data_IF_492436058201
#
_entry.id   IF_492436058201
#
_cell.length_a   1.000
_cell.length_b   1.000
_cell.length_c   1.000
_cell.angle_alpha   90.00
_cell.angle_beta   90.00
_cell.angle_gamma   90.00
#
_symmetry.space_group_name_H-M   'P 1'
#
loop_
_entity.id
_entity.type
_entity.pdbx_description
1 polymer ?
#
# COMPACT_ATOMS: atom_id res chain seq x y z
N UNK A 1 -21.51 -46.36 -43.02
CA UNK A 1 -22.47 -46.63 -43.18
C UNK A 1 -23.52 -45.90 -42.33
N UNK A 2 -24.18 -44.59 -42.92
CA UNK A 2 -25.59 -43.90 -42.99
C UNK A 2 -25.24 -42.63 -43.00
N UNK A 3 -25.90 -42.63 -44.82
CA UNK A 3 -25.94 -40.80 -44.99
C UNK A 3 -27.32 -40.51 -44.12
N UNK A 4 -27.13 -39.49 -43.98
CA UNK A 4 -28.67 -38.45 -43.84
C UNK A 4 -28.33 -37.04 -44.74
N UNK A 5 -28.51 -36.73 -45.87
CA UNK A 5 -30.10 -36.01 -46.64
C UNK A 5 -30.08 -34.58 -45.87
N UNK A 6 -29.67 -33.81 -46.99
CA UNK A 6 -30.16 -32.70 -47.29
C UNK A 6 -31.96 -31.95 -47.68
N UNK A 7 -32.25 -31.42 -46.63
CA UNK A 7 -33.27 -30.80 -46.90
C UNK A 7 -33.04 -28.89 -47.22
N UNK A 8 -33.72 -28.59 -48.31
CA UNK A 8 -33.43 -26.89 -48.66
C UNK A 8 -34.48 -26.32 -47.92
N UNK A 9 -34.66 -25.21 -47.28
CA UNK A 9 -36.03 -24.15 -47.76
C UNK A 9 -35.70 -22.65 -47.57
N UNK A 10 -36.00 -22.23 -48.65
CA UNK A 10 -35.98 -21.09 -49.60
C UNK A 10 -36.55 -20.28 -48.74
N UNK A 11 -36.40 -19.40 -48.29
CA UNK A 11 -37.39 -18.20 -47.58
C UNK A 11 -36.98 -16.35 -47.88
N UNK A 12 -38.15 -16.07 -48.55
CA UNK A 12 -38.12 -14.98 -49.44
C UNK A 12 -37.81 -13.81 -48.29
N UNK A 13 -37.39 -12.93 -49.50
CA UNK A 13 -36.58 -11.39 -48.86
C UNK A 13 -38.30 -10.62 -48.57
N UNK A 14 -38.48 -9.95 -47.88
CA UNK A 14 -39.48 -8.55 -47.20
C UNK A 14 -38.15 -7.92 -46.77
N UNK A 15 -38.11 -6.77 -47.35
CA UNK A 15 -37.92 -5.41 -47.26
C UNK A 15 -38.63 -4.64 -46.16
N UNK A 16 -38.19 -4.62 -44.86
CA UNK A 16 -39.07 -3.70 -44.25
C UNK A 16 -37.99 -2.42 -43.94
N UNK A 17 -37.91 -1.35 -44.62
CA UNK A 17 -37.37 -0.01 -44.43
C UNK A 17 -38.04 0.47 -42.71
N UNK A 18 -37.12 0.26 -41.61
CA UNK A 18 -37.54 1.05 -40.56
C UNK A 18 -36.54 2.03 -40.23
N UNK A 19 -36.67 3.12 -40.54
CA UNK A 19 -36.32 4.53 -40.20
C UNK A 19 -35.38 4.46 -38.63
N UNK A 20 -34.86 4.51 -38.37
CA UNK A 20 -33.82 4.57 -36.72
C UNK A 20 -33.45 5.95 -36.68
N UNK A 21 -34.60 6.86 -35.80
CA UNK A 21 -34.44 7.88 -35.70
C UNK A 21 -33.03 7.73 -34.48
N UNK A 22 -31.81 8.39 -35.08
CA UNK A 22 -31.04 8.36 -33.56
C UNK A 22 -30.67 9.34 -32.58
N UNK A 23 -31.70 9.14 -31.71
CA UNK A 23 -32.26 10.33 -30.80
C UNK A 23 -30.26 9.84 -29.85
N UNK A 24 -30.07 10.74 -29.94
CA UNK A 24 -28.45 10.51 -29.08
C UNK A 24 -28.88 11.00 -27.76
N UNK A 25 -28.77 10.10 -26.87
CA UNK A 25 -28.84 10.17 -25.51
C UNK A 25 -27.54 10.81 -24.96
N UNK A 26 -27.38 12.00 -25.01
CA UNK A 26 -25.95 12.69 -24.02
C UNK A 26 -26.08 11.78 -22.81
N UNK A 27 -24.86 11.05 -22.68
CA UNK A 27 -24.80 9.77 -21.49
C UNK A 27 -24.07 11.28 -20.60
N UNK A 28 -24.97 12.18 -19.77
CA UNK A 28 -24.27 13.42 -18.62
C UNK A 28 -23.29 12.79 -17.95
N UNK A 29 -22.19 12.57 -18.40
CA UNK A 29 -20.56 12.17 -17.85
C UNK A 29 -20.43 13.17 -16.49
N UNK A 30 -20.88 13.12 -15.63
CA UNK A 30 -20.46 13.52 -14.46
C UNK A 30 -18.78 13.91 -14.47
N UNK A 31 -18.27 14.99 -14.82
CA UNK A 31 -16.50 14.84 -14.95
C UNK A 31 -16.19 14.24 -13.61
N UNK A 32 -15.32 14.10 -13.80
CA UNK A 32 -14.52 13.52 -12.81
C UNK A 32 -13.41 15.03 -11.76
N UNK A 33 -13.86 15.01 -11.11
CA UNK A 33 -13.39 16.40 -10.15
C UNK A 33 -11.55 15.94 -10.79
N UNK A 34 -11.37 16.99 -11.33
CA UNK A 34 -9.76 16.70 -11.18
C UNK A 34 -9.19 16.59 -9.92
N UNK A 35 -8.29 15.14 -9.71
CA UNK A 35 -7.03 14.81 -9.47
C UNK A 35 -6.31 15.76 -8.91
N UNK A 36 -5.93 16.67 -7.36
CA UNK A 36 -5.90 17.30 -6.99
C UNK A 36 -4.91 18.53 -7.95
N UNK A 37 -5.75 19.52 -7.99
CA UNK A 37 -5.13 21.17 -8.60
C UNK A 37 -3.73 21.04 -7.76
N UNK A 38 -2.91 20.99 -7.66
CA UNK A 38 -1.64 21.01 -7.07
C UNK A 38 -1.82 22.74 -7.69
N UNK A 39 -1.62 23.31 -7.03
CA UNK A 39 -1.85 25.12 -6.92
C UNK A 39 0.07 25.22 -6.88
N UNK A 40 0.17 25.78 -8.39
CA UNK A 40 1.63 26.43 -8.25
C UNK A 40 2.11 27.01 -7.22
N UNK A 41 2.98 26.26 -6.29
CA UNK A 41 3.58 26.70 -4.86
C UNK A 41 4.43 27.89 -5.17
N UNK A 42 3.60 29.15 -4.28
CA UNK A 42 4.57 30.36 -4.80
C UNK A 42 6.14 30.60 -5.06
N UNK A 43 6.45 30.92 -6.08
CA UNK A 43 7.80 31.25 -6.37
C UNK A 43 8.47 32.27 -5.98
N UNK A 44 9.35 31.82 -4.56
CA UNK A 44 10.25 32.29 -3.88
C UNK A 44 10.70 31.65 -2.77
N UNK A 45 12.43 31.74 -2.83
CA UNK A 45 13.23 30.86 -1.12
C UNK A 45 12.37 31.31 -0.05
N UNK A 46 12.21 32.57 0.01
CA UNK A 46 12.26 32.78 1.67
C UNK A 46 11.00 32.66 2.38
N UNK A 47 9.79 31.74 1.83
CA UNK A 47 8.49 31.52 2.63
C UNK A 47 8.68 30.51 2.99
N UNK A 48 9.05 29.09 2.43
CA UNK A 48 9.56 27.43 3.13
C UNK A 48 10.23 27.53 4.01
N UNK A 49 11.48 28.23 4.69
CA UNK A 49 12.52 28.03 5.57
C UNK A 49 11.79 28.25 7.31
N UNK A 50 10.57 28.80 6.85
CA UNK A 50 9.93 28.97 8.41
C UNK A 50 8.95 27.87 8.72
N UNK A 51 8.51 26.96 8.05
CA UNK A 51 7.51 25.97 8.41
C UNK A 51 8.13 24.87 9.26
N UNK A 52 7.49 24.89 10.78
CA UNK A 52 8.08 23.66 10.88
C UNK A 52 8.29 22.32 10.40
N UNK A 53 9.26 21.61 10.72
CA UNK A 53 9.57 20.45 9.80
C UNK A 53 8.30 19.43 9.19
N UNK A 54 8.16 18.74 8.71
CA UNK A 54 6.85 17.73 8.71
C UNK A 54 7.35 16.21 9.61
N UNK A 55 6.39 16.06 10.18
CA UNK A 55 6.71 14.30 10.22
C UNK A 55 5.73 13.86 10.05
N UNK A 56 6.33 12.26 9.56
CA UNK A 56 5.15 11.15 8.76
C UNK A 56 5.00 10.10 9.74
N UNK A 57 3.82 9.88 10.29
CA UNK A 57 3.46 8.78 10.86
C UNK A 57 3.16 8.00 10.18
N UNK A 58 3.77 7.13 10.76
CA UNK A 58 3.80 5.25 10.20
C UNK A 58 3.35 4.55 11.63
N UNK A 59 3.00 3.08 10.63
CA UNK A 59 2.45 1.64 11.83
C UNK A 59 3.82 1.07 11.35
N UNK A 60 3.97 0.49 13.11
CA UNK A 60 5.07 -0.46 12.84
C UNK A 60 4.73 -1.54 13.75
N UNK A 61 5.18 -2.56 12.93
CA UNK A 61 5.14 -4.15 13.74
C UNK A 61 6.11 -4.81 14.24
N UNK A 62 6.52 -5.11 14.94
CA UNK A 62 7.56 -5.81 15.78
C UNK A 62 7.09 -6.63 17.34
N UNK A 63 8.26 -7.11 17.47
CA UNK A 63 8.18 -8.45 18.71
C UNK A 63 8.51 -7.67 19.88
N UNK A 64 7.88 -7.90 20.74
CA UNK A 64 8.67 -8.05 22.22
C UNK A 64 9.45 -9.31 22.83
N UNK A 65 10.13 -8.76 23.78
CA UNK A 65 11.22 -9.58 24.37
C UNK A 65 10.46 -10.58 24.67
N UNK A 66 9.18 -11.12 24.61
CA UNK A 66 8.59 -12.39 24.97
C UNK A 66 7.93 -12.88 23.57
N UNK A 67 8.47 -12.62 22.80
CA UNK A 67 8.23 -12.61 21.52
C UNK A 67 6.56 -12.47 21.31
N UNK A 68 5.93 -11.66 21.72
CA UNK A 68 4.58 -10.93 20.86
C UNK A 68 4.99 -10.60 20.40
N UNK A 69 4.23 -10.43 18.88
CA UNK A 69 3.77 -9.05 18.59
C UNK A 69 3.28 -8.42 18.37
N UNK A 70 3.14 -6.94 18.46
CA UNK A 70 2.46 -5.82 18.59
C UNK A 70 2.51 -4.75 17.50
N UNK A 71 1.54 -3.98 17.45
CA UNK A 71 1.48 -2.67 16.25
C UNK A 71 1.48 -1.37 17.03
N UNK A 72 1.94 -0.36 16.48
CA UNK A 72 2.17 1.15 17.09
C UNK A 72 1.90 1.63 16.42
N UNK A 73 1.87 3.26 16.59
CA UNK A 73 2.53 4.59 15.95
C UNK A 73 2.90 5.26 15.82
N UNK A 74 4.38 5.45 14.94
CA UNK A 74 4.88 6.38 15.40
C UNK A 74 5.89 7.40 14.01
N UNK A 75 6.36 8.27 14.64
CA UNK A 75 6.60 9.47 13.66
C UNK A 75 8.06 9.62 13.67
N UNK A 76 7.92 10.20 12.13
CA UNK A 76 8.88 10.16 11.30
C UNK A 76 9.46 11.58 11.48
N UNK A 77 10.15 11.85 12.18
CA UNK A 77 10.49 13.52 12.32
C UNK A 77 11.85 14.19 11.77
N UNK A 78 12.55 12.98 10.82
CA UNK A 78 13.79 14.10 11.16
C UNK A 78 14.04 14.65 9.59
N UNK A 79 13.41 14.86 8.81
CA UNK A 79 12.91 15.49 7.88
C UNK A 79 14.61 17.21 8.00
N UNK A 80 15.09 17.19 6.65
CA UNK A 80 16.02 18.30 6.51
C UNK A 80 15.61 18.84 5.15
N UNK A 81 16.00 20.35 5.01
CA UNK A 81 15.26 20.95 4.33
C UNK A 81 16.35 20.90 3.33
N UNK A 82 16.60 20.65 2.29
CA UNK A 82 17.56 20.73 1.21
C UNK A 82 17.38 20.75 0.04
N UNK A 83 17.87 21.16 -1.36
CA UNK A 83 17.80 20.86 -2.33
C UNK A 83 18.43 19.40 -2.17
N UNK A 84 17.60 18.48 -2.96
CA UNK A 84 17.88 16.80 -2.87
C UNK A 84 18.71 16.72 -4.26
N UNK A 85 18.43 17.08 -5.64
CA UNK A 85 18.85 17.40 -6.79
C UNK A 85 19.34 18.59 -7.43
N UNK A 86 20.74 19.33 -6.72
CA UNK A 86 20.66 20.91 -7.49
C UNK A 86 21.03 20.85 -9.15
N UNK A 87 20.43 21.62 -9.82
CA UNK A 87 19.55 23.08 -9.17
C UNK A 87 18.00 22.85 -8.95
N UNK A 88 17.42 22.02 -8.44
CA UNK A 88 16.13 21.92 -7.78
C UNK A 88 15.69 22.59 -6.75
N UNK A 89 14.79 23.10 -6.53
CA UNK A 89 14.35 23.78 -5.13
C UNK A 89 14.55 23.13 -3.86
N UNK A 90 14.81 23.53 -2.79
CA UNK A 90 14.80 22.89 -1.57
C UNK A 90 13.48 22.37 -0.94
N UNK A 91 13.35 21.31 -0.95
CA UNK A 91 12.38 20.45 -0.21
C UNK A 91 12.85 19.18 1.49
N UNK A 92 11.69 19.10 1.86
CA UNK A 92 11.90 18.42 3.19
C UNK A 92 12.17 17.19 2.80
N UNK A 93 13.65 16.65 2.98
CA UNK A 93 14.28 15.21 2.62
C UNK A 93 14.21 14.34 3.97
N UNK A 94 13.34 13.65 4.32
CA UNK A 94 13.21 12.53 5.25
C UNK A 94 14.32 11.08 5.05
N UNK A 95 14.93 10.55 5.54
CA UNK A 95 15.53 9.15 5.44
C UNK A 95 14.87 8.29 6.05
N UNK A 96 14.33 7.02 6.11
CA UNK A 96 13.85 5.51 6.67
C UNK A 96 15.70 5.14 6.99
N UNK A 97 15.82 4.66 7.89
CA UNK A 97 16.94 3.97 8.18
C UNK A 97 16.55 2.71 6.88
N UNK A 98 18.28 2.62 6.88
CA UNK A 98 18.70 1.09 6.45
C UNK A 98 18.88 0.75 5.07
N UNK A 99 20.00 -0.22 4.98
CA UNK A 99 20.34 -0.78 3.62
C UNK A 99 19.02 -1.28 2.74
N UNK A 100 18.81 -0.60 1.67
CA UNK A 100 17.79 -1.69 0.75
C UNK A 100 18.24 -2.26 0.14
N UNK A 101 17.46 -3.84 0.59
CA UNK A 101 17.55 -5.21 -0.26
C UNK A 101 17.20 -5.20 -1.42
N UNK A 102 15.90 -5.30 -1.60
CA UNK A 102 15.08 -5.58 -3.02
C UNK A 102 13.70 -4.32 -2.67
N UNK A 103 13.30 -3.92 -3.68
CA UNK A 103 11.68 -3.26 -3.97
C UNK A 103 10.81 -4.04 -4.52
N UNK A 104 9.94 -4.58 -4.09
CA UNK A 104 8.72 -5.09 -4.73
C UNK A 104 7.36 -4.67 -5.08
N UNK A 105 6.66 -4.99 -5.86
CA UNK A 105 5.05 -5.16 -5.80
C UNK A 105 4.55 -5.93 -5.43
N UNK A 106 3.62 -5.96 -4.35
CA UNK A 106 2.37 -6.81 -3.99
C UNK A 106 0.95 -6.47 -4.07
N UNK A 107 0.55 -7.70 -5.09
CA UNK A 107 -1.35 -7.53 -4.39
C UNK A 107 -1.69 -8.31 -3.97
N UNK A 108 -2.71 -7.95 -2.98
CA UNK A 108 -3.59 -8.73 -2.57
C UNK A 108 -5.18 -8.17 -2.94
N UNK A 109 -5.16 -9.61 -3.59
CA UNK A 109 -6.33 -9.57 -4.23
C UNK A 109 -7.84 -9.41 -3.41
N UNK A 110 -9.17 -9.44 -3.69
CA UNK A 110 -10.66 -9.03 -2.83
C UNK A 110 -10.69 -10.67 -2.20
N UNK A 111 -10.93 -10.44 -0.49
CA UNK A 111 -11.15 -11.32 0.04
C UNK A 111 -10.04 -12.41 0.30
N UNK A 112 -8.57 -11.52 -0.04
CA UNK A 112 -7.55 -12.20 0.49
C UNK A 112 -6.96 -12.73 2.14
N UNK A 113 -7.08 -13.90 2.52
CA UNK A 113 -6.57 -13.66 3.63
C UNK A 113 -5.09 -14.43 4.11
N UNK A 114 -4.58 -14.32 4.39
CA UNK A 114 -3.01 -14.73 4.98
C UNK A 114 -3.23 -15.91 5.56
N UNK A 115 -1.79 -16.56 6.12
CA UNK A 115 -1.74 -17.10 7.17
C UNK A 115 -0.40 -16.25 8.26
N UNK A 116 -1.06 -17.02 9.38
CA UNK A 116 0.44 -16.14 10.50
C UNK A 116 1.70 -16.38 10.55
N UNK A 117 2.77 -15.69 9.79
CA UNK A 117 3.71 -15.62 9.50
C UNK A 117 4.91 -14.46 10.26
N UNK A 118 6.42 -14.61 10.09
CA UNK A 118 6.98 -13.21 10.70
C UNK A 118 7.56 -12.58 9.17
N UNK A 119 7.93 -11.68 9.51
CA UNK A 119 8.59 -10.60 8.33
C UNK A 119 9.49 -11.90 7.95
N UNK A 120 9.93 -11.48 6.56
CA UNK A 120 11.03 -12.37 6.51
C UNK A 120 12.48 -11.15 6.66
N UNK A 121 12.23 -10.12 7.16
CA UNK A 121 13.20 -9.24 6.83
C UNK A 121 12.44 -7.75 7.75
N UNK A 122 13.55 -7.18 7.78
CA UNK A 122 12.70 -5.30 8.24
C UNK A 122 12.82 -5.08 6.91
N UNK A 123 11.43 -4.87 6.65
CA UNK A 123 10.45 -3.57 5.53
C UNK A 123 9.94 -3.02 5.83
N UNK A 124 9.88 -1.71 4.64
CA UNK A 124 8.65 -1.03 4.52
C UNK A 124 7.50 -1.54 3.79
N UNK A 125 6.37 -1.48 4.02
CA UNK A 125 5.49 -1.53 3.19
C UNK A 125 4.57 -0.11 3.19
N UNK A 126 4.54 0.42 1.57
CA UNK A 126 4.09 1.58 1.32
C UNK A 126 2.48 1.03 0.35
N UNK A 127 1.37 1.67 1.61
CA UNK A 127 0.12 1.15 0.33
C UNK A 127 -0.36 2.26 -0.70
N UNK A 128 0.14 2.18 -2.27
CA UNK A 128 -0.41 2.58 -3.09
C UNK A 128 -1.59 2.89 -3.42
N UNK A 129 -2.94 1.56 -3.13
CA UNK A 129 -4.20 1.56 -3.28
C UNK A 129 -4.94 0.69 -2.59
N UNK A 130 -5.86 0.56 -3.01
CA UNK A 130 -6.98 -0.89 -1.84
C UNK A 130 -6.93 -0.56 -0.43
N UNK A 131 -7.25 -1.22 0.43
CA UNK A 131 -7.13 -1.53 1.83
C UNK A 131 -6.49 -2.04 1.97
N UNK A 132 -5.93 -2.39 3.49
CA UNK A 132 -5.45 -4.16 4.20
C UNK A 132 -5.10 -3.55 5.77
N UNK A 133 -5.20 -4.93 6.07
CA UNK A 133 -5.12 -5.22 7.60
C UNK A 133 -3.80 -6.42 7.85
N UNK A 134 -3.00 -5.73 9.08
CA UNK A 134 -2.19 -6.68 9.30
C UNK A 134 -2.77 -6.55 11.10
N UNK A 135 -2.61 -7.69 12.07
CA UNK A 135 -2.97 -8.44 12.96
C UNK A 135 -2.30 -9.10 14.02
N UNK A 136 -1.60 -8.39 14.85
CA UNK A 136 -0.56 -9.04 15.53
C UNK A 136 -0.70 -9.85 16.54
N UNK A 137 0.06 -10.94 17.20
CA UNK A 137 -0.42 -12.00 18.43
C UNK A 137 -1.04 -11.74 19.36
N UNK A 138 -0.82 -9.91 19.88
CA UNK A 138 -1.59 -9.70 20.68
C UNK A 138 -2.53 -9.15 20.83
N UNK A 139 -3.62 -9.50 19.38
CA UNK A 139 -4.91 -9.22 19.03
C UNK A 139 -4.81 -7.57 18.38
N UNK A 140 -3.91 -6.85 18.89
CA UNK A 140 -3.74 -5.37 18.38
C UNK A 140 -3.87 -5.59 16.23
N UNK A 141 -4.82 -4.81 15.80
CA UNK A 141 -4.88 -4.38 14.39
C UNK A 141 -4.44 -2.97 13.92
N UNK A 142 -3.92 -3.11 12.92
CA UNK A 142 -3.46 -1.80 12.25
C UNK A 142 -4.47 -2.15 10.37
N UNK A 143 -5.51 -1.12 10.38
CA UNK A 143 -5.63 -0.87 9.10
C UNK A 143 -5.46 0.05 8.43
N UNK A 144 -5.22 -0.39 6.87
CA UNK A 144 -4.09 1.03 6.17
C UNK A 144 -4.87 1.36 4.85
N UNK A 145 -4.66 2.29 4.62
CA UNK A 145 -5.24 2.60 2.89
C UNK A 145 -3.81 3.51 2.42
N UNK A 146 -4.48 3.95 1.06
CA UNK A 146 -3.55 4.73 0.46
C UNK A 146 -2.13 5.96 0.78
N UNK A 147 -1.07 5.70 0.57
CA UNK A 147 -0.13 6.69 1.54
C UNK A 147 0.05 6.63 2.72
N UNK A 148 -0.35 5.72 3.36
CA UNK A 148 0.01 4.96 4.44
C UNK A 148 1.38 4.11 4.54
N UNK A 149 1.94 4.22 5.35
CA UNK A 149 2.87 3.65 5.91
C UNK A 149 3.21 2.88 6.81
N UNK A 150 3.79 1.11 6.50
CA UNK A 150 3.93 0.28 7.66
C UNK A 150 5.40 0.19 7.66
N UNK A 151 6.36 -0.10 8.91
CA UNK A 151 7.91 -0.49 9.35
C UNK A 151 7.37 -1.84 9.69
N UNK A 152 7.58 -2.97 9.11
CA UNK A 152 7.52 -4.12 9.50
C UNK A 152 8.61 -4.84 9.80
N UNK A 153 9.14 -5.15 11.54
CA UNK A 153 10.06 -5.92 12.02
C UNK A 153 9.97 -6.96 13.01
N UNK A 154 8.90 -7.83 13.00
CA UNK A 154 8.49 -8.90 13.68
C UNK A 154 9.34 -10.26 13.59
N UNK A 155 10.28 -10.43 13.05
CA UNK A 155 11.22 -11.50 12.83
C UNK A 155 11.38 -11.79 14.39
N UNK A 156 11.27 -11.67 15.29
CA UNK A 156 11.67 -12.13 16.34
C UNK A 156 10.26 -12.65 17.18
N UNK A 157 8.97 -12.90 17.12
CA UNK A 157 8.00 -13.13 17.39
C UNK A 157 7.83 -14.83 17.14
N UNK A 158 7.86 -15.61 18.22
CA UNK A 158 7.60 -16.61 19.03
C UNK A 158 5.82 -17.14 18.61
N UNK A 159 5.69 -18.33 18.87
CA UNK A 159 4.28 -19.71 18.43
C UNK A 159 3.35 -18.72 20.40
N UNK A 160 2.35 -18.33 20.01
CA UNK A 160 1.56 -17.35 20.90
C UNK A 160 0.27 -17.91 21.17
N UNK A 161 0.09 -18.03 22.39
CA UNK A 161 -1.54 -18.80 22.22
C UNK A 161 -1.42 -20.47 22.30
N UNK A 162 -2.83 -20.62 22.46
CA UNK A 162 -3.14 -22.12 21.82
C UNK A 162 -2.49 -22.59 20.31
N UNK A 163 -3.21 -21.52 19.59
CA UNK A 163 -2.99 -21.51 18.58
C UNK A 163 -1.56 -21.78 17.64
N UNK A 164 -0.54 -21.64 18.67
CA UNK A 164 0.67 -20.88 18.11
C UNK A 164 0.62 -20.21 17.34
N UNK A 165 0.26 -18.88 17.16
CA UNK A 165 0.14 -17.91 16.62
C UNK A 165 1.77 -17.28 16.51
N UNK A 166 2.34 -17.02 15.56
CA UNK A 166 3.55 -16.43 15.57
C UNK A 166 3.65 -14.79 14.34
N UNK A 167 4.33 -13.69 14.36
CA UNK A 167 4.03 -12.69 13.69
C UNK A 167 2.79 -12.02 13.20
N UNK A 168 2.50 -11.55 12.21
CA UNK A 168 1.09 -11.17 11.67
C UNK A 168 0.18 -12.40 11.06
N UNK A 169 -0.90 -11.59 10.82
CA UNK A 169 -1.93 -12.07 9.80
C UNK A 169 -2.35 -10.57 9.19
N UNK A 170 -2.34 -11.12 7.63
CA UNK A 170 -2.65 -10.04 6.75
C UNK A 170 -3.45 -10.02 6.02
N UNK A 171 -4.47 -9.25 5.86
CA UNK A 171 -5.89 -9.27 5.66
C UNK A 171 -6.09 -8.35 4.10
N UNK A 172 -6.44 -8.48 3.18
CA UNK A 172 -7.08 -7.32 2.14
C UNK A 172 -8.44 -6.95 2.78
N UNK A 173 -9.18 -5.29 3.32
CA UNK A 173 -9.99 -5.00 3.70
C UNK A 173 -10.70 -3.95 1.91
N UNK A 174 -11.71 -4.13 2.23
CA UNK A 174 -13.20 -3.74 1.34
C UNK A 174 -13.32 -4.50 -0.40
N UNK A 175 -13.59 -3.66 -0.70
CA UNK A 175 -13.80 -3.97 -2.60
C UNK A 175 -13.33 -4.33 -3.38
N UNK A 176 -11.88 -3.91 -3.69
CA UNK A 176 -10.63 -3.36 -4.24
C UNK A 176 -9.40 -4.09 -4.06
N UNK A 177 -8.69 -4.50 -5.00
CA UNK A 177 -7.42 -5.33 -4.75
C UNK A 177 -6.50 -4.03 -3.65
N UNK A 178 -6.10 -4.33 -2.91
CA UNK A 178 -4.75 -3.73 -2.49
C UNK A 178 -3.54 -3.70 -2.79
N UNK A 179 -2.81 -2.88 -3.09
CA UNK A 179 -1.47 -2.72 -3.90
C UNK A 179 -0.29 -2.25 -2.74
N UNK A 180 1.07 -3.14 -3.00
CA UNK A 180 1.72 -2.05 -2.35
C UNK A 180 3.02 -1.92 -2.71
N UNK A 181 3.52 -1.29 -2.43
CA UNK A 181 5.24 -1.08 -2.76
C UNK A 181 5.98 -1.75 -1.29
N UNK A 182 7.01 -2.95 -1.24
CA UNK A 182 7.57 -3.36 -0.39
C UNK A 182 8.99 -3.04 -0.71
N UNK A 183 9.99 -2.37 0.99
CA UNK A 183 11.36 -2.06 0.48
C UNK A 183 11.85 -2.66 1.94
N UNK A 184 12.51 -3.63 1.01
CA UNK A 184 12.82 -4.82 2.34
C UNK A 184 14.63 -4.16 2.69
N UNK A 185 14.93 -3.71 3.50
CA UNK A 185 16.02 -4.14 4.29
C UNK A 185 16.86 -5.29 4.84
N UNK A 186 18.45 -4.54 4.78
CA UNK A 186 19.40 -5.22 4.91
C UNK A 186 18.96 -5.57 6.60
N UNK A 187 18.81 -6.68 7.28
CA UNK A 187 19.23 -7.13 8.80
C UNK A 187 20.45 -6.02 9.58
N UNK A 188 20.12 -5.64 10.56
CA UNK A 188 20.91 -5.10 11.11
C UNK A 188 21.49 -6.24 12.53
N UNK A 189 22.94 -6.21 12.54
CA UNK A 189 23.79 -6.93 13.37
C UNK A 189 23.76 -6.88 15.05
N UNK A 190 23.20 -7.83 15.65
CA UNK A 190 22.98 -7.46 16.96
C UNK A 190 22.21 -6.35 17.57
N UNK A 191 21.22 -6.03 16.36
CA UNK A 191 19.58 -5.41 17.44
C UNK A 191 18.39 -6.81 16.76
N UNK A 192 18.48 -7.61 17.58
CA UNK A 192 16.92 -8.52 17.73
C UNK A 192 16.31 -8.01 17.36
N UNK A 193 14.71 -7.83 16.40
CA UNK A 193 13.86 -7.11 16.11
C UNK A 193 12.96 -6.78 17.22
N UNK A 194 13.73 -6.72 18.52
CA UNK A 194 12.86 -5.71 19.45
C UNK A 194 13.65 -4.82 20.14
N UNK A 195 13.42 -3.63 18.94
CA UNK A 195 13.93 -2.50 20.09
C UNK A 195 13.06 -1.87 20.17
N UNK A 196 12.40 -1.21 21.10
CA UNK A 196 11.07 -0.14 21.59
C UNK A 196 11.19 0.70 19.79
N UNK A 197 9.48 0.39 19.66
CA UNK A 197 9.32 1.38 18.29
C UNK A 197 9.36 2.44 18.64
N UNK A 198 9.59 3.50 17.45
CA UNK A 198 9.92 4.95 17.77
C UNK A 198 11.27 5.35 17.91
N UNK A 199 12.25 4.41 18.33
CA UNK A 199 13.48 5.19 18.52
C UNK A 199 14.28 5.77 17.11
N UNK A 200 14.79 7.08 17.38
CA UNK A 200 15.21 7.48 15.74
C UNK A 200 16.67 6.13 15.84
N UNK A 201 16.63 6.13 14.55
CA UNK A 201 17.87 5.28 14.13
C UNK A 201 19.53 6.08 14.38
N UNK A 202 20.26 5.66 14.85
CA UNK A 202 21.07 6.49 15.27
C UNK A 202 21.73 6.71 13.99
N UNK A 203 22.36 7.70 13.96
CA UNK A 203 23.02 8.72 13.03
C UNK A 203 24.17 7.85 12.15
#
# INVERSE_FOLDING_TARGET
MRQFKNAGCAATLLLASIACGAGARAADGKASEPLMTIEPAPSGPAGLASADPPALRYGVLYADDKGHSHVQYCDLKNFIFKSYAPPAAPQYVGFPPGEVTSVKYAVLPVGYVGTWHTAPGPQWVITLSGRWSVEATDGTVLEQGPGEVEFNADMGSTPQGPEKHVGHLTRQVGDVPNVQLIVSLKPQKGKGASTAPCQPAPP
#
